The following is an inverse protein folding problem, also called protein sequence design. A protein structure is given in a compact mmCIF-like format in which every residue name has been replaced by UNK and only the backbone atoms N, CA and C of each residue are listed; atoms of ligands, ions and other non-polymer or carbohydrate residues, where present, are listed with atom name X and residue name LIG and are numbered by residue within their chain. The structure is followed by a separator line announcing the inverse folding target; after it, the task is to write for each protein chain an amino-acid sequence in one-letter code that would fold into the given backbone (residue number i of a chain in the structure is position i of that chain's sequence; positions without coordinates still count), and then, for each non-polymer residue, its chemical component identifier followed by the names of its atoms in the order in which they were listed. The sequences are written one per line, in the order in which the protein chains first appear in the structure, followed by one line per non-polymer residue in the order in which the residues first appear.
data_IF_886078361123
#
_entry.id   IF_886078361123
#
_cell.length_a   1.000
_cell.length_b   1.000
_cell.length_c   1.000
_cell.angle_alpha   90.00
_cell.angle_beta   90.00
_cell.angle_gamma   90.00
#
_symmetry.space_group_name_H-M   'P 1'
#
loop_
_entity.id
_entity.type
_entity.pdbx_description
1 polymer ?
#
# COMPACT_ATOMS: atom_id res chain seq x y z
N UNK A 1 -30.63 1.42 9.43
CA UNK A 1 -30.90 0.24 9.44
C UNK A 1 -30.36 -0.68 10.82
N UNK A 2 -30.98 -1.81 10.54
CA UNK A 2 -30.19 -2.77 11.94
C UNK A 2 -29.20 -3.91 11.51
N UNK A 3 -28.20 -3.20 11.23
CA UNK A 3 -26.95 -4.57 10.87
C UNK A 3 -27.15 -6.07 11.56
N UNK A 4 -26.62 -6.50 11.26
CA UNK A 4 -26.61 -8.20 11.64
C UNK A 4 -25.25 -8.12 12.36
N UNK A 5 -25.06 -7.65 13.57
CA UNK A 5 -23.54 -8.38 14.65
C UNK A 5 -23.09 -9.55 14.42
N UNK A 6 -23.65 -10.40 13.63
CA UNK A 6 -22.99 -11.64 12.48
C UNK A 6 -22.64 -12.16 11.38
N UNK A 7 -22.36 -10.67 10.77
CA UNK A 7 -21.19 -10.43 9.31
C UNK A 7 -20.09 -9.61 10.15
N UNK A 8 -20.42 -8.63 10.85
CA UNK A 8 -19.03 -7.82 11.48
C UNK A 8 -18.28 -9.03 12.22
N UNK A 9 -18.84 -10.27 13.15
CA UNK A 9 -18.22 -11.19 13.76
C UNK A 9 -17.28 -12.19 12.41
N UNK A 10 -17.87 -12.75 11.56
CA UNK A 10 -17.26 -13.33 10.77
C UNK A 10 -16.17 -12.74 10.42
N UNK A 11 -16.09 -11.54 9.74
CA UNK A 11 -14.86 -10.71 9.26
C UNK A 11 -13.54 -10.94 10.19
N UNK A 12 -14.11 -10.43 11.25
CA UNK A 12 -13.19 -10.67 12.70
C UNK A 12 -12.76 -12.12 13.14
N UNK A 13 -13.71 -13.28 13.43
CA UNK A 13 -12.63 -14.29 13.39
C UNK A 13 -11.74 -15.13 11.52
N UNK A 14 -11.87 -14.38 11.09
CA UNK A 14 -10.82 -14.41 9.90
C UNK A 14 -10.08 -13.53 9.83
N UNK A 15 -9.65 -12.54 11.05
CA UNK A 15 -8.34 -11.84 11.04
C UNK A 15 -7.09 -12.33 11.23
N UNK A 16 -7.28 -13.55 11.72
CA UNK A 16 -5.35 -13.88 12.30
C UNK A 16 -4.90 -14.13 11.23
N UNK A 17 -4.75 -13.10 9.99
CA UNK A 17 -3.46 -13.11 9.04
C UNK A 17 -2.40 -13.57 9.81
N UNK A 18 -1.77 -14.58 9.26
CA UNK A 18 -0.06 -14.82 9.92
C UNK A 18 0.45 -14.22 8.92
N UNK A 19 0.66 -13.26 8.83
CA UNK A 19 2.10 -11.98 8.30
C UNK A 19 3.39 -12.38 7.99
N UNK A 20 3.68 -13.84 7.45
CA UNK A 20 4.97 -14.00 7.03
C UNK A 20 5.20 -13.79 5.91
N UNK A 21 6.17 -12.48 6.08
CA UNK A 21 6.69 -12.18 5.00
C UNK A 21 8.27 -12.33 5.11
N UNK A 22 8.62 -13.72 4.99
CA UNK A 22 9.97 -14.72 4.76
C UNK A 22 10.03 -14.57 3.05
N UNK A 23 11.07 -14.05 2.78
CA UNK A 23 11.87 -14.11 1.41
C UNK A 23 13.11 -13.83 1.53
N UNK A 24 13.80 -14.96 2.74
CA UNK A 24 15.31 -15.33 2.62
C UNK A 24 15.50 -15.86 1.69
N UNK A 25 16.69 -14.81 0.66
CA UNK A 25 17.58 -15.03 -0.14
C UNK A 25 18.71 -16.07 0.61
N UNK A 26 18.52 -17.03 0.34
CA UNK A 26 19.51 -18.49 0.62
C UNK A 26 20.50 -18.04 -0.40
N UNK A 27 21.88 -17.17 -0.29
CA UNK A 27 22.98 -17.46 -1.19
C UNK A 27 23.91 -18.09 -0.40
N UNK A 28 23.74 -19.37 -1.49
CA UNK A 28 24.84 -20.51 -0.78
C UNK A 28 26.19 -20.13 -0.19
N UNK A 29 26.58 -21.13 0.69
CA UNK A 29 27.94 -20.80 1.20
C UNK A 29 28.99 -21.33 -0.41
N UNK A 30 29.61 -20.06 -0.47
CA UNK A 30 30.70 -20.29 -1.67
C UNK A 30 31.68 -19.34 -1.73
N UNK A 31 33.05 -18.73 -1.22
CA UNK A 31 33.98 -18.03 -1.18
C UNK A 31 34.11 -16.93 -0.87
N UNK A 32 34.82 -17.21 0.04
CA UNK A 32 36.05 -15.54 0.97
C UNK A 32 36.60 -15.36 -0.69
N UNK A 33 36.77 -14.13 -1.24
CA UNK A 33 37.74 -13.30 -1.21
C UNK A 33 37.17 -11.47 -1.01
N UNK A 34 37.98 -10.77 -0.36
CA UNK A 34 38.30 -9.42 -0.25
C UNK A 34 38.32 -9.04 -1.65
N UNK A 35 38.10 -7.89 -2.20
CA UNK A 35 38.81 -6.85 -3.16
C UNK A 35 39.64 -5.63 -2.61
N UNK A 36 40.51 -5.78 -3.04
CA UNK A 36 41.68 -4.65 -3.16
C UNK A 36 42.81 -4.21 -4.65
N UNK A 37 42.55 -3.19 -5.12
CA UNK A 37 43.79 -2.11 -4.85
C UNK A 37 43.11 -1.56 -6.52
N UNK A 38 43.42 -0.08 -6.70
CA UNK A 38 43.62 0.43 -8.17
C UNK A 38 45.15 0.37 -8.49
N UNK A 39 44.68 0.93 -9.94
CA UNK A 39 46.16 1.36 -10.78
C UNK A 39 45.64 2.18 -11.96
N UNK A 40 46.03 3.72 -12.01
CA UNK A 40 45.83 4.59 -12.69
C UNK A 40 47.56 5.03 -13.50
N UNK A 41 47.68 4.70 -14.62
CA UNK A 41 48.45 5.75 -14.99
C UNK A 41 48.64 5.18 -16.72
N UNK A 42 48.34 6.21 -17.56
CA UNK A 42 48.91 6.91 -18.52
C UNK A 42 50.41 6.45 -19.49
N UNK A 43 50.21 6.57 -20.81
CA UNK A 43 50.24 8.00 -21.68
C UNK A 43 50.38 7.47 -23.02
N UNK A 44 49.93 8.19 -24.51
CA UNK A 44 50.71 8.42 -25.76
C UNK A 44 49.64 8.05 -26.60
N UNK A 45 48.91 8.70 -27.03
CA UNK A 45 49.26 10.12 -28.45
C UNK A 45 50.12 9.20 -29.51
N UNK A 46 49.78 9.18 -30.84
CA UNK A 46 49.01 10.43 -31.86
C UNK A 46 48.40 9.72 -33.28
N UNK A 47 47.47 10.46 -33.65
CA UNK A 47 47.67 11.52 -34.76
C UNK A 47 46.29 11.43 -35.99
N UNK A 48 45.83 12.71 -36.14
CA UNK A 48 45.21 13.50 -37.26
C UNK A 48 44.66 12.31 -38.33
N UNK A 49 43.67 12.70 -39.20
CA UNK A 49 42.80 14.22 -39.43
C UNK A 49 41.92 13.61 -40.73
N UNK A 50 40.95 14.25 -41.22
CA UNK A 50 40.26 14.41 -42.18
C UNK A 50 38.74 14.30 -41.98
N UNK A 51 37.72 15.28 -41.77
CA UNK A 51 37.19 16.24 -42.42
C UNK A 51 35.85 15.96 -43.16
N UNK A 52 35.01 17.09 -42.53
CA UNK A 52 33.89 17.73 -43.68
C UNK A 52 32.64 16.41 -44.05
N UNK A 53 31.27 17.03 -43.96
CA UNK A 53 30.48 18.28 -44.16
C UNK A 53 28.98 17.95 -43.86
N UNK A 54 28.20 18.82 -42.74
CA UNK A 54 26.82 19.21 -43.52
C UNK A 54 25.72 17.81 -43.88
N UNK A 55 24.41 18.03 -42.82
CA UNK A 55 23.58 18.83 -42.58
C UNK A 55 22.27 18.34 -43.17
N UNK A 56 21.27 18.24 -41.78
CA UNK A 56 20.20 19.14 -42.45
C UNK A 56 19.39 19.25 -41.18
N UNK A 57 18.66 20.06 -40.81
CA UNK A 57 17.79 20.75 -40.19
C UNK A 57 16.72 20.86 -40.55
N UNK A 58 15.47 20.00 -40.44
CA UNK A 58 14.18 20.64 -39.60
C UNK A 58 13.46 20.63 -38.89
N UNK A 59 13.08 22.16 -38.15
CA UNK A 59 12.40 22.37 -37.18
C UNK A 59 10.63 22.78 -38.58
N UNK A 60 10.06 22.83 -38.29
CA UNK A 60 8.82 23.37 -38.15
C UNK A 60 7.37 23.16 -37.26
N UNK A 61 6.62 23.79 -36.20
CA UNK A 61 5.82 23.73 -35.97
C UNK A 61 4.50 22.77 -35.97
N UNK A 62 4.17 22.57 -34.54
CA UNK A 62 2.87 23.61 -34.38
C UNK A 62 1.19 23.86 -34.48
N UNK A 63 0.36 22.63 -34.64
CA UNK A 63 -0.92 23.76 -34.67
C UNK A 63 -1.65 22.78 -34.02
N UNK A 64 -2.48 23.27 -33.28
CA UNK A 64 -3.25 23.53 -31.88
C UNK A 64 -4.61 22.25 -31.94
N UNK A 65 -5.15 21.72 -31.63
CA UNK A 65 -6.29 20.73 -30.93
C UNK A 65 -6.67 20.89 -29.76
N UNK A 66 -7.76 21.66 -29.32
CA UNK A 66 -7.94 21.19 -27.69
C UNK A 66 -8.30 20.11 -27.13
N UNK A 67 -8.87 20.05 -25.66
CA UNK A 67 -8.30 18.49 -25.12
C UNK A 67 -9.69 18.15 -25.20
N UNK A 68 -9.67 17.34 -25.85
CA UNK A 68 -10.77 15.50 -25.62
C UNK A 68 -10.77 14.67 -24.08
N UNK A 69 -11.74 15.58 -23.19
CA UNK A 69 -11.62 15.03 -21.34
C UNK A 69 -12.41 13.62 -21.53
N UNK A 70 -11.47 12.76 -21.83
CA UNK A 70 -11.73 11.20 -22.07
C UNK A 70 -11.38 10.45 -20.81
N UNK A 71 -12.46 10.90 -19.82
CA UNK A 71 -11.80 10.18 -18.43
C UNK A 71 -11.72 8.37 -19.10
N UNK A 72 -10.30 8.05 -19.12
CA UNK A 72 -9.74 6.73 -19.26
C UNK A 72 -10.46 5.74 -17.93
N UNK A 73 -11.54 5.31 -18.21
CA UNK A 73 -12.18 4.69 -17.87
C UNK A 73 -11.37 3.34 -17.75
N UNK A 74 -10.39 2.97 -17.08
CA UNK A 74 -9.62 1.66 -17.03
C UNK A 74 -10.47 0.36 -16.94
N UNK A 75 -9.79 -0.36 -18.29
CA UNK A 75 -10.83 -1.61 -18.25
C UNK A 75 -10.37 -2.47 -17.33
N UNK A 76 -11.40 -2.34 -16.41
CA UNK A 76 -10.96 -3.55 -15.36
C UNK A 76 -12.05 -4.72 -16.01
N UNK A 77 -11.28 -5.93 -15.69
CA UNK A 77 -11.29 -7.04 -15.87
C UNK A 77 -13.04 -7.55 -15.05
N UNK A 78 -14.24 -7.97 -15.41
CA UNK A 78 -15.39 -8.21 -14.83
C UNK A 78 -15.30 -8.48 -13.59
N UNK A 79 -15.00 -7.98 -12.23
CA UNK A 79 -15.19 -8.75 -11.09
C UNK A 79 -13.71 -8.58 -10.43
N UNK A 80 -13.01 -7.68 -10.66
CA UNK A 80 -11.84 -7.17 -9.87
C UNK A 80 -11.93 -5.55 -9.14
N UNK A 81 -11.45 -5.42 -8.20
CA UNK A 81 -11.44 -4.41 -7.48
C UNK A 81 -10.03 -3.78 -7.52
N UNK A 82 -9.85 -2.71 -7.84
CA UNK A 82 -8.41 -2.17 -8.18
C UNK A 82 -7.85 -1.52 -7.12
N UNK A 83 -6.80 -1.23 -6.67
CA UNK A 83 -6.40 -0.53 -5.32
C UNK A 83 -5.87 0.31 -5.43
N UNK A 84 -5.77 1.03 -6.80
CA UNK A 84 -5.42 2.97 -7.14
C UNK A 84 -6.73 2.77 -7.75
N UNK A 85 -6.26 4.30 -8.03
CA UNK A 85 -7.67 5.31 -8.76
C UNK A 85 -8.59 5.92 -7.64
N UNK A 86 -9.44 6.79 -8.76
CA UNK A 86 -10.12 7.46 -7.91
C UNK A 86 -11.08 7.04 -7.06
N UNK A 87 -11.85 7.38 -5.46
CA UNK A 87 -12.55 6.77 -4.88
C UNK A 87 -14.31 7.61 -5.13
N UNK A 88 -15.43 6.79 -5.11
CA UNK A 88 -16.62 7.58 -4.73
C UNK A 88 -17.01 7.15 -3.42
N UNK A 89 -16.00 7.48 -2.50
CA UNK A 89 -16.35 6.70 -0.80
C UNK A 89 -16.28 8.37 -0.42
N UNK A 90 -16.86 8.37 0.44
CA UNK A 90 -16.75 9.99 1.17
C UNK A 90 -16.17 9.50 2.68
N UNK A 91 -15.45 10.66 3.21
CA UNK A 91 -15.08 10.58 4.74
C UNK A 91 -16.40 10.05 5.76
N UNK A 92 -17.45 10.60 5.26
CA UNK A 92 -18.59 10.36 5.95
C UNK A 92 -19.12 8.86 5.89
N UNK A 93 -19.19 8.29 5.16
CA UNK A 93 -19.26 6.66 4.45
C UNK A 93 -18.50 5.68 5.47
N UNK A 94 -17.13 6.11 5.94
CA UNK A 94 -15.97 5.49 6.44
C UNK A 94 -16.45 5.88 8.19
N UNK A 95 -16.69 7.08 8.42
CA UNK A 95 -17.05 6.90 9.29
C UNK A 95 -18.60 6.33 9.91
N UNK A 96 -19.52 6.41 9.30
CA UNK A 96 -20.93 5.59 9.24
C UNK A 96 -20.67 4.20 9.70
N UNK A 97 -19.50 3.28 8.54
CA UNK A 97 -19.65 2.15 8.63
C UNK A 97 -18.59 1.57 9.79
N UNK A 98 -17.42 2.57 10.36
CA UNK A 98 -16.99 2.41 12.00
C UNK A 98 -18.20 2.48 12.87
N UNK A 99 -18.89 3.52 12.82
CA UNK A 99 -19.96 3.45 13.85
C UNK A 99 -20.50 2.16 13.34
N UNK A 100 -21.16 1.95 12.38
CA UNK A 100 -22.36 0.76 12.11
C UNK A 100 -21.59 -0.67 12.61
N UNK A 101 -20.02 -1.04 12.96
CA UNK A 101 -19.40 -1.87 13.88
C UNK A 101 -20.54 -2.32 15.31
N UNK A 102 -20.18 -1.16 15.92
CA UNK A 102 -21.29 -1.45 17.28
C UNK A 102 -19.58 -0.76 18.03
N UNK A 103 -18.58 -1.00 17.75
CA UNK A 103 -16.83 -0.74 18.56
C UNK A 103 -16.96 0.77 19.02
N UNK A 104 -16.38 1.01 20.31
CA UNK A 104 -15.56 2.05 21.07
C UNK A 104 -14.86 2.79 19.96
N UNK A 105 -14.93 4.19 19.57
CA UNK A 105 -13.39 4.44 18.99
C UNK A 105 -12.59 5.03 20.13
N UNK A 106 -11.58 4.38 20.07
CA UNK A 106 -10.63 4.37 21.07
C UNK A 106 -9.56 6.07 21.12
N UNK A 107 -10.27 7.29 21.16
CA UNK A 107 -10.00 8.31 21.52
C UNK A 107 -8.67 9.05 22.56
N UNK A 108 -9.32 8.11 23.58
CA UNK A 108 -7.64 7.90 24.63
C UNK A 108 -6.67 7.81 23.83
N UNK A 109 -6.51 6.46 23.58
CA UNK A 109 -4.99 6.21 22.90
C UNK A 109 -4.68 6.85 21.31
N UNK A 110 -5.69 7.41 20.59
CA UNK A 110 -5.28 7.71 19.21
C UNK A 110 -5.23 9.03 19.54
N UNK A 111 -5.66 9.55 20.16
CA UNK A 111 -5.36 11.56 20.28
C UNK A 111 -4.24 11.58 20.83
N UNK A 112 -3.07 10.85 21.55
CA UNK A 112 -1.55 11.21 21.35
C UNK A 112 -1.19 10.71 20.05
N UNK A 113 -1.51 10.55 18.88
CA UNK A 113 -0.61 10.97 17.50
C UNK A 113 -1.74 11.53 17.12
N UNK A 114 -2.65 12.49 17.14
CA UNK A 114 -3.08 13.44 16.50
C UNK A 114 -4.81 13.00 15.86
N UNK A 115 -5.24 11.88 15.97
CA UNK A 115 -6.45 11.61 16.10
C UNK A 115 -7.43 11.14 16.83
N UNK A 116 -8.23 12.51 17.19
CA UNK A 116 -8.99 12.68 18.37
C UNK A 116 -10.43 12.07 18.20
N UNK A 117 -10.26 11.69 17.10
CA UNK A 117 -11.82 11.73 16.68
C UNK A 117 -12.21 10.85 15.45
N UNK A 118 -13.12 9.69 15.09
CA UNK A 118 -13.29 8.85 14.49
C UNK A 118 -13.27 10.05 12.62
N UNK A 119 -13.73 10.84 12.83
CA UNK A 119 -13.82 11.53 11.62
C UNK A 119 -12.01 12.51 11.64
N UNK A 120 -11.33 12.59 12.26
CA UNK A 120 -10.24 13.00 12.34
C UNK A 120 -9.35 11.61 11.52
N UNK A 121 -9.63 10.44 12.19
CA UNK A 121 -8.92 9.02 11.86
C UNK A 121 -9.26 9.43 9.98
N UNK A 122 -10.53 8.98 9.82
CA UNK A 122 -11.31 8.73 8.53
C UNK A 122 -10.68 9.88 7.37
N UNK A 123 -10.75 11.07 7.91
CA UNK A 123 -10.09 12.41 6.85
C UNK A 123 -8.49 12.23 6.75
N UNK A 124 -7.71 11.28 7.67
CA UNK A 124 -6.40 11.57 7.48
C UNK A 124 -6.41 9.83 6.47
N UNK A 125 -7.05 9.20 6.62
CA UNK A 125 -7.07 7.79 5.46
C UNK A 125 -7.35 8.77 4.21
N UNK A 126 -8.10 8.99 4.07
CA UNK A 126 -8.59 9.58 2.84
C UNK A 126 -7.53 10.47 2.07
N UNK A 127 -6.75 11.58 3.04
CA UNK A 127 -5.88 12.37 2.46
C UNK A 127 -4.62 11.46 1.93
N UNK A 128 -4.13 10.66 3.24
CA UNK A 128 -3.25 9.91 2.44
C UNK A 128 -3.12 9.26 1.16
N UNK A 129 -4.18 8.43 1.07
CA UNK A 129 -4.32 7.43 0.22
C UNK A 129 -4.83 8.26 -0.84
N UNK A 130 -5.40 9.19 -1.19
CA UNK A 130 -5.75 10.32 -2.13
C UNK A 130 -3.96 11.08 -2.61
N UNK A 131 -3.25 11.25 -1.94
CA UNK A 131 -2.12 11.71 -2.26
C UNK A 131 -1.00 10.77 -3.02
N UNK A 132 -1.18 9.64 -2.24
CA UNK A 132 -0.59 8.32 -3.33
C UNK A 132 -0.97 7.93 -4.48
N UNK A 133 -2.51 7.77 -4.80
CA UNK A 133 -3.11 7.40 -5.25
C UNK A 133 -4.01 6.15 -5.19
N UNK A 134 -3.79 6.08 -4.05
CA UNK A 134 -4.39 4.62 -3.42
C UNK A 134 -5.91 5.32 -3.53
N UNK A 135 -6.61 4.07 -3.52
CA UNK A 135 -8.21 4.05 -2.98
C UNK A 135 -8.36 4.03 -1.31
N UNK A 136 -9.27 5.17 -0.76
CA UNK A 136 -9.26 5.45 0.84
C UNK A 136 -9.93 4.62 1.29
N UNK A 137 -10.83 3.97 0.80
CA UNK A 137 -12.13 2.61 1.10
C UNK A 137 -11.17 0.88 1.03
N UNK A 138 -10.21 1.34 0.35
CA UNK A 138 -9.47 -0.35 0.28
C UNK A 138 -8.58 -0.01 1.53
N UNK A 139 -7.62 0.71 2.01
CA UNK A 139 -6.56 1.32 3.43
C UNK A 139 -7.59 0.90 4.15
N UNK A 140 -8.74 1.59 4.63
CA UNK A 140 -9.77 2.28 6.06
C UNK A 140 -9.99 0.26 6.33
N UNK A 141 -10.51 -0.40 4.77
CA UNK A 141 -11.48 -1.76 4.88
C UNK A 141 -10.11 -2.64 5.55
N UNK A 142 -9.34 -2.47 5.14
CA UNK A 142 -8.30 -3.21 5.38
C UNK A 142 -7.70 -3.14 6.82
N UNK A 143 -7.79 -1.82 7.00
CA UNK A 143 -7.45 -1.50 8.78
C UNK A 143 -8.47 -1.78 9.57
N UNK A 144 -10.21 -1.95 9.52
CA UNK A 144 -10.78 -2.78 10.08
C UNK A 144 -10.62 -3.74 10.15
N UNK A 145 -10.38 -5.24 9.14
CA UNK A 145 -10.02 -6.05 9.32
C UNK A 145 -8.50 -6.66 10.07
N UNK A 146 -7.60 -5.79 9.62
CA UNK A 146 -6.35 -5.96 10.30
C UNK A 146 -6.84 -5.80 11.89
N UNK A 147 -7.12 -4.92 12.59
CA UNK A 147 -7.11 -4.36 14.24
C UNK A 147 -8.70 -4.72 14.71
N UNK A 148 -9.79 -5.19 13.91
CA UNK A 148 -10.43 -6.15 14.18
C UNK A 148 -11.04 -4.37 14.63
N UNK A 149 -11.65 -3.53 13.79
CA UNK A 149 -12.22 -2.53 14.02
C UNK A 149 -11.63 -1.41 15.18
N UNK A 150 -10.34 -1.26 15.11
CA UNK A 150 -9.61 -0.70 16.06
C UNK A 150 -9.37 -0.93 17.78
N UNK A 151 -9.87 -2.21 17.67
CA UNK A 151 -9.77 -3.07 19.21
C UNK A 151 -8.47 -3.64 19.50
N UNK A 152 -7.68 -4.11 18.27
CA UNK A 152 -7.08 -4.79 18.49
C UNK A 152 -6.67 -6.19 19.14
N UNK A 153 -6.19 -7.14 18.78
CA UNK A 153 -6.62 -8.51 19.23
C UNK A 153 -5.52 -9.28 18.79
N UNK A 154 -4.36 -9.19 18.52
CA UNK A 154 -3.02 -9.83 18.02
C UNK A 154 -2.11 -9.08 18.77
N UNK A 155 -0.64 -9.55 17.94
CA UNK A 155 0.53 -8.64 18.16
C UNK A 155 0.36 -7.45 18.42
N UNK A 156 0.04 -6.79 17.45
CA UNK A 156 0.17 -5.33 17.46
C UNK A 156 -0.49 -4.85 18.52
N UNK A 157 -0.01 -3.48 19.04
CA UNK A 157 -1.24 -2.84 19.81
C UNK A 157 -1.32 -1.46 19.33
N UNK A 158 -2.23 -0.60 19.94
CA UNK A 158 -2.86 0.43 19.17
C UNK A 158 -1.65 1.68 19.48
N UNK A 159 -1.36 1.77 20.53
CA UNK A 159 -0.03 2.90 20.82
C UNK A 159 0.97 2.63 19.50
N UNK A 160 1.15 1.68 19.10
CA UNK A 160 2.12 1.45 17.82
C UNK A 160 1.95 2.43 16.41
N UNK A 161 0.39 2.91 16.17
CA UNK A 161 -0.10 3.64 15.44
C UNK A 161 0.07 2.51 14.05
N UNK A 162 0.23 0.96 14.30
CA UNK A 162 0.87 0.33 13.18
C UNK A 162 -0.67 -0.56 12.74
N UNK A 163 -1.67 0.17 11.58
CA UNK A 163 -2.92 -0.04 11.57
C UNK A 163 -3.20 -1.39 9.94
N UNK A 164 -1.48 -1.81 10.03
CA UNK A 164 -1.78 -3.16 8.71
C UNK A 164 -1.05 -4.01 9.14
N UNK A 165 -0.56 -4.43 10.49
CA UNK A 165 0.31 -5.35 11.08
C UNK A 165 1.66 -5.16 10.20
N UNK A 166 2.23 -3.99 9.59
CA UNK A 166 3.60 -4.21 9.10
C UNK A 166 5.00 -4.41 9.68
N UNK A 167 5.12 -5.73 9.80
CA UNK A 167 6.51 -6.29 10.11
C UNK A 167 6.15 -7.27 11.30
N UNK A 168 4.78 -7.00 11.79
CA UNK A 168 4.23 -8.50 12.76
C UNK A 168 4.58 -9.84 12.02
N UNK A 169 5.06 -10.26 12.70
CA UNK A 169 5.26 -12.14 12.47
C UNK A 169 4.46 -13.54 13.10
N UNK A 170 3.41 -12.99 14.07
CA UNK A 170 3.05 -13.83 15.40
C UNK A 170 4.04 -13.89 15.84
N UNK A 171 3.16 -14.26 17.09
CA UNK A 171 4.36 -14.75 18.55
C UNK A 171 4.36 -13.80 19.45
N UNK A 172 4.02 -12.61 19.37
CA UNK A 172 4.22 -12.03 20.18
C UNK A 172 5.31 -11.29 19.69
N UNK A 173 5.77 -10.77 18.44
CA UNK A 173 6.69 -9.84 17.54
C UNK A 173 5.21 -8.74 17.25
N UNK A 174 5.63 -7.78 18.04
CA UNK A 174 4.70 -6.46 17.46
C UNK A 174 4.57 -5.75 16.05
N UNK A 175 5.60 -6.38 15.87
CA UNK A 175 6.10 -5.69 14.20
C UNK A 175 6.49 -3.48 14.44
N UNK A 176 6.57 -2.50 13.35
CA UNK A 176 6.96 -1.82 13.28
C UNK A 176 5.80 -0.48 14.19
N UNK A 177 6.58 0.23 14.21
CA UNK A 177 5.92 1.26 15.18
C UNK A 177 6.66 2.45 14.63
N UNK A 178 4.89 3.64 15.03
CA UNK A 178 4.59 4.70 13.61
C UNK A 178 5.10 5.71 14.94
N UNK A 179 5.64 7.50 14.82
CA UNK A 179 5.77 8.46 15.64
C UNK A 179 4.30 9.34 16.08
N UNK A 180 3.13 9.13 15.22
CA UNK A 180 2.18 9.22 15.13
C UNK A 180 0.97 8.70 14.23
N UNK A 181 -0.21 9.10 14.18
CA UNK A 181 -1.52 8.48 13.52
C UNK A 181 -1.51 8.66 11.89
N UNK A 182 -0.59 9.46 11.26
CA UNK A 182 -0.72 9.98 10.20
C UNK A 182 0.73 9.09 9.23
N UNK A 183 1.19 9.18 10.42
CA UNK A 183 2.39 8.16 9.68
C UNK A 183 2.12 6.96 9.43
N UNK A 184 1.42 6.36 10.65
CA UNK A 184 1.27 4.91 10.67
C UNK A 184 -0.02 4.34 9.47
N UNK A 185 -0.26 5.52 8.76
CA UNK A 185 -1.32 5.70 7.52
C UNK A 185 -1.06 5.60 6.46
N UNK A 186 0.30 6.14 6.55
CA UNK A 186 0.93 6.62 5.15
C UNK A 186 1.75 5.38 4.92
N UNK A 187 2.68 4.68 6.08
CA UNK A 187 3.12 3.69 5.83
C UNK A 187 2.69 2.31 5.21
N UNK A 188 1.15 2.16 5.74
CA UNK A 188 0.20 1.22 5.01
C UNK A 188 0.13 1.33 3.73
N UNK A 189 -0.43 2.83 3.21
CA UNK A 189 -0.15 3.21 1.99
C UNK A 189 0.44 3.20 1.12
N UNK A 190 1.73 3.30 1.16
CA UNK A 190 2.51 3.54 0.55
C UNK A 190 2.87 1.65 0.04
N UNK A 191 3.00 0.88 1.82
CA UNK A 191 2.67 -0.69 1.18
C UNK A 191 1.95 -0.99 0.13
N UNK A 192 0.82 -0.26 0.39
CA UNK A 192 -0.57 -0.99 -0.81
C UNK A 192 -0.07 -0.13 -1.80
N UNK A 193 0.37 1.02 -2.75
CA UNK A 193 0.98 1.09 -3.48
C UNK A 193 2.11 0.87 -3.71
N UNK A 194 2.89 -0.08 -2.97
CA UNK A 194 3.78 -1.00 -3.90
C UNK A 194 3.49 -2.13 -4.17
N UNK A 195 2.40 -2.61 -3.34
CA UNK A 195 1.69 -3.63 -4.35
C UNK A 195 0.95 -3.35 -5.25
N UNK A 196 0.46 -2.40 -5.63
CA UNK A 196 -0.38 -2.34 -6.58
C UNK A 196 0.29 -2.17 -8.16
N UNK A 197 1.36 -0.99 -8.08
CA UNK A 197 2.32 -0.69 -9.09
C UNK A 197 3.47 -0.07 -8.58
N UNK A 198 4.59 -0.11 -10.13
CA UNK A 198 5.90 -0.20 -9.87
C UNK A 198 5.74 2.03 -9.70
N UNK A 199 4.96 2.60 -10.23
CA UNK A 199 4.98 3.85 -9.85
C UNK A 199 5.84 4.68 -8.45
N UNK A 200 6.31 5.25 -9.09
CA UNK A 200 7.37 6.27 -7.32
C UNK A 200 6.46 6.60 -6.41
N UNK A 201 6.84 6.92 -5.09
CA UNK A 201 5.93 7.44 -4.27
C UNK A 201 5.42 8.52 -4.28
N UNK A 202 4.82 9.53 -4.05
CA UNK A 202 4.71 10.87 -4.38
C UNK A 202 5.05 11.80 -2.93
N UNK A 203 4.87 11.19 -1.81
CA UNK A 203 5.52 11.40 -0.50
C UNK A 203 6.79 10.78 -0.37
N UNK A 204 7.80 11.76 0.66
CA UNK A 204 8.56 10.64 1.57
C UNK A 204 8.24 9.05 2.20
N UNK A 205 9.13 8.30 1.63
CA UNK A 205 8.78 6.79 2.37
C UNK A 205 9.30 6.53 3.80
N UNK A 206 7.60 6.42 4.21
CA UNK A 206 7.89 6.23 5.99
C UNK A 206 7.79 4.18 6.20
N UNK A 207 7.68 3.46 5.30
CA UNK A 207 7.57 2.31 5.30
C UNK A 207 8.86 1.44 5.12
N UNK A 208 9.29 1.10 6.16
CA UNK A 208 10.83 0.45 6.81
C UNK A 208 10.52 -0.74 5.57
N UNK A 209 9.41 -1.42 5.29
CA UNK A 209 9.40 -2.42 4.61
C UNK A 209 9.14 -2.21 2.73
N UNK A 210 8.80 -1.36 2.44
CA UNK A 210 8.62 -0.62 1.21
C UNK A 210 9.32 -1.23 0.03
N UNK A 211 10.72 -1.53 0.37
CA UNK A 211 11.73 -1.96 -0.61
C UNK A 211 11.38 -3.76 -0.86
N UNK A 212 10.81 -4.43 0.27
CA UNK A 212 11.27 -5.58 0.27
C UNK A 212 9.54 -6.16 -0.32
N UNK A 213 8.78 -5.40 -1.07
CA UNK A 213 7.61 -5.85 -1.75
C UNK A 213 7.88 -5.49 -3.39
N UNK A 214 7.83 -6.46 -3.62
CA UNK A 214 7.91 -6.72 -5.54
C UNK A 214 6.81 -5.76 -5.67
N UNK A 215 7.01 -4.78 -6.30
CA UNK A 215 6.59 -3.53 -7.12
C UNK A 215 5.24 -4.77 -8.04
N UNK A 216 4.75 -3.96 -8.02
CA UNK A 216 2.76 -3.83 -8.88
C UNK A 216 2.12 -5.35 -8.72
N UNK A 217 2.51 -6.28 -8.06
CA UNK A 217 2.65 -8.12 -7.61
C UNK A 217 1.16 -8.01 -7.26
N UNK A 218 0.38 -7.31 -6.78
CA UNK A 218 -1.11 -7.39 -6.49
C UNK A 218 -1.90 -6.02 -6.86
N UNK A 219 -2.43 -5.92 -8.32
CA UNK A 219 -2.72 -4.23 -8.39
C UNK A 219 -4.27 -4.54 -8.19
N UNK A 220 -4.76 -5.84 -7.68
CA UNK A 220 -5.84 -5.70 -6.86
C UNK A 220 -6.46 -6.21 -5.77
N UNK A 221 -7.06 -5.47 -5.18
CA UNK A 221 -7.62 -5.94 -3.50
C UNK A 221 -7.48 -7.39 -3.80
N UNK A 222 -8.26 -8.53 -4.33
CA UNK A 222 -8.60 -9.65 -4.24
C UNK A 222 -6.74 -10.77 -4.50
N UNK A 223 -6.28 -9.93 -4.58
CA UNK A 223 -4.42 -10.88 -4.68
C UNK A 223 -3.75 -9.78 -3.75
N UNK A 224 -4.34 -9.36 -2.94
CA UNK A 224 -3.16 -8.88 -1.37
C UNK A 224 -3.24 -10.10 -0.28
N UNK A 225 -3.96 -11.44 -0.87
CA UNK A 225 -4.43 -13.03 -0.37
C UNK A 225 -3.43 -13.81 -1.54
N UNK A 226 -2.40 -13.98 -0.87
CA UNK A 226 -1.67 -14.85 -1.40
C UNK A 226 -1.81 -16.20 -2.16
N UNK A 227 -2.95 -16.54 -1.59
CA UNK A 227 -3.56 -18.10 -2.64
C UNK A 227 -4.71 -17.80 -4.27
N UNK A 228 -5.22 -16.12 -3.80
CA UNK A 228 -5.92 -15.65 -4.73
C UNK A 228 -4.55 -15.13 -5.67
N UNK A 229 -3.47 -14.75 -5.41
CA UNK A 229 -2.69 -14.08 -6.57
C UNK A 229 -1.83 -15.24 -7.23
N UNK A 230 -1.74 -15.34 -8.96
CA UNK A 230 -1.76 -15.73 -9.64
C UNK A 230 0.12 -15.90 -9.13
N UNK A 231 0.87 -15.19 -8.89
CA UNK A 231 2.31 -15.20 -8.32
C UNK A 231 2.18 -15.77 -6.89
N UNK A 232 1.42 -16.34 -6.39
CA UNK A 232 1.65 -16.36 -5.05
C UNK A 232 2.35 -15.49 -3.84
N UNK A 233 2.12 -14.07 -4.38
CA UNK A 233 2.51 -12.73 -3.69
C UNK A 233 1.73 -12.35 -3.23
N UNK A 234 1.69 -11.15 -1.89
CA UNK A 234 0.37 -10.72 -1.48
C UNK A 234 0.91 -10.66 -0.15
N UNK A 235 0.10 -9.27 0.01
CA UNK A 235 -0.42 -9.03 1.93
C UNK A 235 -0.44 -10.36 2.99
N UNK A 236 -1.18 -11.23 2.65
CA UNK A 236 -1.48 -12.16 3.48
C UNK A 236 -1.34 -13.20 3.19
N UNK A 237 -1.04 -14.37 4.12
CA UNK A 237 -1.49 -15.83 3.47
C UNK A 237 -2.56 -16.68 3.29
N UNK A 238 -3.30 -16.05 4.38
CA UNK A 238 -5.24 -16.67 4.50
C UNK A 238 -5.71 -16.74 3.60
N UNK A 239 -6.33 -17.61 3.11
CA UNK A 239 -7.13 -17.57 2.01
C UNK A 239 -8.64 -16.45 1.80
N UNK A 240 -9.15 -16.68 1.55
CA UNK A 240 -10.36 -15.14 1.06
C UNK A 240 -9.92 -13.85 1.69
N UNK A 241 -8.30 -13.44 1.90
CA UNK A 241 -8.20 -12.23 2.41
C UNK A 241 -8.53 -11.10 1.98
N UNK A 242 -8.29 -11.56 0.69
CA UNK A 242 -8.38 -10.06 -0.35
C UNK A 242 -10.30 -9.99 -0.56
N UNK A 243 -10.86 -10.86 -0.42
CA UNK A 243 -12.38 -11.09 -0.87
C UNK A 243 -12.85 -10.34 0.45
N UNK A 244 -12.44 -10.84 1.66
CA UNK A 244 -13.02 -10.65 2.94
C UNK A 244 -13.67 -8.57 2.93
N UNK A 245 -11.96 -7.86 2.71
CA UNK A 245 -11.82 -6.35 2.08
C UNK A 245 -12.82 -5.76 1.38
N UNK A 246 -13.09 -6.84 -0.25
CA UNK A 246 -14.23 -6.02 -0.50
C UNK A 246 -15.35 -6.68 -0.44
N UNK A 247 -15.74 -7.20 0.36
CA UNK A 247 -17.55 -7.45 1.22
C UNK A 247 -17.60 -6.55 2.43
N UNK A 248 -16.25 -5.73 2.61
CA UNK A 248 -16.47 -4.91 3.69
C UNK A 248 -16.32 -3.51 2.70
N UNK A 249 -15.73 -3.26 1.77
CA UNK A 249 -16.19 -2.15 0.98
C UNK A 249 -17.55 -1.85 0.29
N UNK A 250 -17.80 -3.19 -0.07
CA UNK A 250 -19.34 -3.32 -0.49
C UNK A 250 -20.34 -3.05 0.72
N UNK A 251 -20.17 -3.78 1.61
CA UNK A 251 -20.69 -3.18 3.15
C UNK A 251 -20.95 -1.71 3.76
N UNK A 252 -19.79 -1.01 3.02
CA UNK A 252 -19.53 0.26 3.78
C UNK A 252 -20.41 1.36 2.25
N UNK A 253 -20.62 0.60 1.26
CA UNK A 253 -21.38 1.73 0.11
C UNK A 253 -22.40 1.20 0.16
N UNK A 254 -23.28 0.67 0.33
CA UNK A 254 -24.65 0.35 0.74
C UNK A 254 -25.50 0.96 1.76
#
# INVERSE_FOLDING_TARGET
MKWNSNTVKRYMEAGLAVLIAFILGLAGSAGVLSPRAAENERTGAAVADDSTKAGEENENKTLASSPDTGETKETIADGQYPIMGNSNVTVQEMVDYFNASGEEYPAEELSGGGADSIETFCQMYYDEATAEGVRPEVAFAQTMKETGFLQYGGDASIEQFNFAGLGTTGNGVPGNSYPDVQTGIRAQIQHLKAYATADSLNQECVDDRYEYVKKGSAPYVQWLGQQENPEGLGWATGDNYGYDIVGMIEDMTE
#
